data_IF_107772281115
#
_entry.id   IF_107772281115
#
_cell.length_a   1.000
_cell.length_b   1.000
_cell.length_c   1.000
_cell.angle_alpha   90.00
_cell.angle_beta   90.00
_cell.angle_gamma   90.00
#
_symmetry.space_group_name_H-M   'P 1'
#
loop_
_entity.id
_entity.type
_entity.pdbx_description
1 polymer ?
#
# COMPACT_ATOMS: atom_id res chain seq x y z
N UNK A 1 29.51 62.20 2.62
CA UNK A 1 31.00 61.58 2.50
C UNK A 1 30.23 60.95 0.61
N UNK A 2 30.37 61.51 -0.53
CA UNK A 2 31.33 61.69 -1.25
C UNK A 2 32.02 60.24 -1.94
N UNK A 3 31.12 59.95 -3.27
CA UNK A 3 31.79 60.40 -4.33
C UNK A 3 32.57 59.37 -5.20
N UNK A 4 32.41 59.09 -6.19
CA UNK A 4 32.17 59.11 -7.26
C UNK A 4 32.25 57.76 -7.95
N UNK A 5 31.27 57.77 -9.59
CA UNK A 5 31.23 58.39 -10.55
C UNK A 5 31.26 57.34 -11.58
N UNK A 6 30.27 57.57 -12.50
CA UNK A 6 30.00 58.11 -13.90
C UNK A 6 30.84 57.52 -15.44
N UNK A 7 30.27 57.39 -16.36
CA UNK A 7 29.26 57.71 -17.06
C UNK A 7 29.01 56.63 -18.48
N UNK A 8 27.96 56.89 -19.34
CA UNK A 8 27.34 56.37 -19.72
C UNK A 8 27.23 57.00 -21.46
N UNK A 9 26.93 56.03 -22.10
CA UNK A 9 26.59 56.03 -24.04
C UNK A 9 28.03 55.40 -25.15
N UNK A 10 27.25 54.88 -25.78
CA UNK A 10 26.02 54.27 -26.73
C UNK A 10 26.87 53.99 -28.02
N UNK A 11 25.99 53.42 -29.39
CA UNK A 11 25.91 54.07 -30.40
C UNK A 11 26.07 51.81 -30.81
N UNK A 12 25.01 51.47 -31.87
CA UNK A 12 24.85 50.36 -32.99
C UNK A 12 25.45 50.68 -34.20
N UNK A 13 25.24 50.14 -35.62
CA UNK A 13 25.47 48.94 -35.89
C UNK A 13 26.02 48.58 -37.02
N UNK A 14 27.14 47.17 -36.93
CA UNK A 14 27.05 46.77 -38.44
C UNK A 14 27.68 45.27 -37.85
N UNK A 15 27.00 44.04 -38.79
CA UNK A 15 26.50 43.74 -40.04
C UNK A 15 27.56 42.90 -40.81
N UNK A 16 26.89 41.49 -40.44
CA UNK A 16 27.02 40.22 -41.07
C UNK A 16 26.53 39.26 -41.20
N UNK A 17 25.81 39.10 -42.41
CA UNK A 17 24.57 38.23 -42.58
C UNK A 17 25.56 36.76 -42.88
N UNK A 18 24.98 35.73 -42.74
CA UNK A 18 25.09 34.37 -43.21
C UNK A 18 24.23 33.29 -42.76
N UNK A 19 23.90 32.68 -43.73
CA UNK A 19 22.55 31.41 -44.23
C UNK A 19 22.40 30.40 -43.47
N UNK A 20 21.32 29.97 -42.72
CA UNK A 20 20.97 28.81 -42.82
C UNK A 20 21.32 27.33 -43.19
N UNK A 21 21.07 26.61 -42.88
CA UNK A 21 20.80 24.93 -43.20
C UNK A 21 21.70 23.96 -42.53
N UNK A 22 21.22 23.58 -41.27
CA UNK A 22 21.66 21.77 -41.92
C UNK A 22 20.73 20.88 -40.45
N UNK A 23 19.94 20.86 -40.26
CA UNK A 23 19.29 20.16 -40.02
C UNK A 23 19.87 18.46 -39.33
N UNK A 24 19.91 18.56 -38.39
CA UNK A 24 20.26 17.08 -37.47
C UNK A 24 19.34 17.15 -36.34
N UNK A 25 18.54 16.08 -37.06
CA UNK A 25 18.05 15.66 -36.29
C UNK A 25 18.52 14.68 -35.00
N UNK A 26 18.24 15.74 -33.58
CA UNK A 26 18.51 15.55 -32.62
C UNK A 26 17.60 14.01 -31.89
N UNK A 27 18.16 12.78 -31.88
CA UNK A 27 17.75 11.42 -31.48
C UNK A 27 17.56 11.74 -30.21
N UNK A 28 16.43 10.78 -29.65
CA UNK A 28 15.84 11.14 -29.01
C UNK A 28 16.83 9.84 -27.20
N UNK A 29 17.69 10.27 -26.39
CA UNK A 29 17.91 9.21 -25.92
C UNK A 29 17.17 7.93 -25.36
N UNK A 30 16.59 6.72 -25.86
CA UNK A 30 15.81 5.79 -25.50
C UNK A 30 15.75 5.78 -23.83
N UNK A 31 14.54 5.71 -23.32
CA UNK A 31 14.27 5.45 -21.97
C UNK A 31 14.98 4.17 -21.25
N UNK A 32 15.63 4.95 -20.45
CA UNK A 32 16.52 4.07 -19.06
C UNK A 32 15.91 3.44 -18.24
N UNK A 33 16.33 1.54 -18.68
CA UNK A 33 15.95 0.63 -17.96
C UNK A 33 15.76 0.74 -16.37
N UNK A 34 14.65 1.20 -15.32
CA UNK A 34 14.29 0.93 -13.84
C UNK A 34 15.64 -0.10 -13.35
N UNK A 35 16.77 0.50 -12.86
CA UNK A 35 18.11 -0.33 -12.44
C UNK A 35 18.03 -1.13 -10.85
N UNK A 36 17.07 -0.80 -10.05
CA UNK A 36 17.23 -0.89 -8.81
C UNK A 36 18.41 -2.24 -8.79
N UNK A 37 19.40 -2.01 -8.18
CA UNK A 37 20.31 -2.59 -7.60
C UNK A 37 19.99 -3.69 -6.96
N UNK A 38 20.17 -5.08 -7.51
CA UNK A 38 19.40 -6.64 -6.94
C UNK A 38 20.22 -6.48 -5.49
N UNK A 39 19.35 -6.29 -4.42
CA UNK A 39 20.55 -7.05 -3.01
C UNK A 39 20.62 -8.62 -3.08
N UNK A 40 21.77 -9.09 -2.67
CA UNK A 40 22.21 -10.19 -2.99
C UNK A 40 21.19 -11.21 -2.02
N UNK A 41 20.35 -10.57 -1.59
CA UNK A 41 19.29 -12.22 -1.34
C UNK A 41 18.09 -11.86 -2.90
N UNK A 42 17.99 -10.91 -4.13
CA UNK A 42 17.59 -11.16 -4.59
C UNK A 42 17.93 -12.03 -5.66
N UNK A 43 19.80 -12.16 -5.89
CA UNK A 43 20.15 -12.79 -6.20
C UNK A 43 20.40 -14.23 -6.18
N UNK A 44 19.73 -14.99 -4.52
CA UNK A 44 19.74 -16.14 -4.36
C UNK A 44 18.59 -16.47 -4.35
N UNK A 45 17.63 -15.68 -4.52
CA UNK A 45 16.03 -15.91 -4.66
C UNK A 45 15.65 -16.39 -6.45
N UNK A 46 16.51 -15.40 -7.44
CA UNK A 46 16.50 -16.15 -8.58
C UNK A 46 17.26 -17.23 -8.77
N UNK A 47 18.02 -18.03 -8.08
CA UNK A 47 18.65 -19.10 -7.76
C UNK A 47 17.81 -20.19 -7.57
N UNK A 48 16.97 -20.22 -6.53
CA UNK A 48 16.25 -20.71 -5.87
C UNK A 48 14.56 -20.95 -6.51
N UNK A 49 14.10 -19.97 -7.17
CA UNK A 49 13.18 -19.65 -7.85
C UNK A 49 13.13 -20.71 -8.72
N UNK A 50 14.18 -21.65 -9.42
CA UNK A 50 13.82 -22.39 -10.22
C UNK A 50 13.24 -23.87 -9.89
N UNK A 51 14.34 -23.94 -7.94
CA UNK A 51 13.61 -25.26 -7.31
C UNK A 51 12.63 -25.91 -7.08
N UNK A 52 12.20 -24.79 -6.56
CA UNK A 52 10.31 -24.12 -5.89
C UNK A 52 9.18 -24.19 -6.85
N UNK A 53 9.33 -24.18 -8.21
CA UNK A 53 8.94 -24.01 -9.18
C UNK A 53 8.61 -25.47 -9.91
N UNK A 54 9.86 -25.67 -9.80
CA UNK A 54 10.24 -27.47 -10.27
C UNK A 54 9.19 -28.36 -9.30
N UNK A 55 9.48 -28.03 -7.49
CA UNK A 55 9.01 -29.20 -6.59
C UNK A 55 7.57 -29.00 -6.54
N UNK A 56 7.14 -27.16 -6.81
CA UNK A 56 5.81 -27.31 -6.23
C UNK A 56 4.55 -27.57 -7.50
N UNK A 57 5.21 -27.08 -8.40
CA UNK A 57 3.99 -26.79 -10.06
C UNK A 57 3.99 -27.81 -10.87
N UNK A 58 5.31 -29.16 -10.76
CA UNK A 58 5.70 -30.12 -11.81
C UNK A 58 5.49 -30.07 -13.01
N UNK A 59 5.07 -31.25 -13.37
CA UNK A 59 4.66 -30.83 -15.05
C UNK A 59 6.22 -30.12 -16.07
N UNK A 60 5.90 -29.35 -17.14
CA UNK A 60 6.47 -28.79 -17.84
C UNK A 60 7.66 -28.21 -16.88
N UNK A 61 7.40 -27.66 -15.58
CA UNK A 61 8.74 -26.95 -14.88
C UNK A 61 9.49 -28.15 -14.12
N UNK A 62 9.68 -29.57 -14.53
CA UNK A 62 10.47 -30.50 -14.10
C UNK A 62 11.18 -30.55 -15.61
N UNK A 63 11.04 -30.04 -16.26
CA UNK A 63 11.83 -30.35 -18.02
C UNK A 63 12.88 -29.24 -17.83
N UNK A 64 12.32 -27.63 -17.31
CA UNK A 64 12.63 -26.63 -18.02
C UNK A 64 14.10 -26.60 -16.80
N UNK A 65 15.50 -26.31 -17.88
CA UNK A 65 16.63 -25.98 -17.13
C UNK A 65 16.42 -24.66 -16.28
N UNK A 66 17.32 -24.39 -15.54
CA UNK A 66 17.34 -23.35 -15.10
C UNK A 66 18.30 -22.34 -15.48
N UNK A 67 18.38 -21.63 -16.86
CA UNK A 67 19.35 -21.28 -17.22
C UNK A 67 17.87 -20.68 -18.43
N UNK A 68 16.90 -21.34 -18.80
CA UNK A 68 15.78 -20.84 -19.41
C UNK A 68 14.84 -20.05 -18.98
N UNK A 69 14.18 -20.24 -17.68
CA UNK A 69 13.68 -19.85 -17.03
C UNK A 69 13.70 -18.54 -16.61
N UNK A 70 12.67 -17.53 -17.19
CA UNK A 70 12.39 -16.37 -16.91
C UNK A 70 12.24 -16.10 -15.46
N UNK A 71 12.79 -15.44 -14.84
CA UNK A 71 12.76 -14.80 -13.76
C UNK A 71 12.78 -13.32 -13.54
N UNK A 72 11.32 -12.25 -13.71
CA UNK A 72 11.83 -11.12 -13.29
C UNK A 72 11.39 -10.52 -12.28
N UNK A 73 11.95 -9.51 -11.52
CA UNK A 73 11.22 -8.83 -10.72
C UNK A 73 10.54 -7.76 -10.69
N UNK A 74 9.43 -8.30 -10.10
CA UNK A 74 7.91 -7.32 -9.80
C UNK A 74 8.21 -6.48 -9.05
N UNK A 75 8.14 -5.03 -9.03
CA UNK A 75 7.70 -3.99 -8.60
C UNK A 75 6.58 -4.71 -7.23
N UNK A 76 6.89 -4.96 -6.29
CA UNK A 76 5.97 -4.64 -5.06
C UNK A 76 6.18 -3.72 -3.87
N UNK A 77 5.35 -4.06 -2.53
CA UNK A 77 5.17 -2.88 -1.78
C UNK A 77 6.37 -3.25 -0.52
N UNK A 78 6.48 -2.11 0.46
CA UNK A 78 7.44 -1.99 1.42
C UNK A 78 8.19 -3.23 2.18
N UNK A 79 7.39 -4.24 1.87
CA UNK A 79 7.37 -5.41 3.06
C UNK A 79 8.06 -7.09 2.37
N UNK A 80 7.80 -7.11 0.92
CA UNK A 80 7.97 -8.36 0.56
C UNK A 80 9.11 -8.09 -0.98
N UNK A 81 9.94 -9.17 -1.11
CA UNK A 81 10.24 -9.46 -2.73
C UNK A 81 9.60 -10.67 -3.51
N UNK A 82 9.11 -9.75 -5.29
CA UNK A 82 8.21 -10.37 -5.61
C UNK A 82 8.99 -10.48 -6.85
N UNK A 83 8.89 -11.98 -7.48
CA UNK A 83 9.57 -12.42 -9.15
C UNK A 83 7.87 -12.81 -9.50
N UNK A 84 8.16 -12.52 -11.17
CA UNK A 84 7.38 -13.18 -11.54
C UNK A 84 8.32 -14.49 -12.34
N UNK A 85 8.10 -15.70 -12.09
CA UNK A 85 9.17 -16.90 -12.79
C UNK A 85 7.90 -17.37 -14.36
N UNK A 86 8.72 -17.69 -15.40
CA UNK A 86 7.56 -18.10 -16.33
C UNK A 86 7.94 -19.19 -17.34
N UNK A 87 7.63 -20.15 -17.64
CA UNK A 87 8.20 -21.43 -18.22
C UNK A 87 8.53 -20.55 -19.96
N UNK A 88 9.91 -21.26 -20.55
CA UNK A 88 10.04 -21.04 -21.68
C UNK A 88 8.93 -21.24 -22.94
N UNK A 89 8.93 -20.41 -24.20
CA UNK A 89 7.74 -20.34 -25.13
C UNK A 89 7.59 -21.32 -25.58
N UNK A 90 8.90 -22.55 -26.05
CA UNK A 90 9.14 -23.74 -26.50
C UNK A 90 8.55 -24.97 -25.76
N UNK A 91 8.19 -24.66 -24.23
CA UNK A 91 8.21 -25.91 -23.67
C UNK A 91 6.34 -25.98 -23.31
N UNK A 92 6.06 -26.84 -24.45
CA UNK A 92 4.44 -26.78 -23.86
C UNK A 92 3.70 -27.83 -22.20
N UNK A 93 2.54 -27.02 -21.82
CA UNK A 93 2.38 -27.61 -20.67
C UNK A 93 1.85 -29.02 -20.51
N UNK A 94 2.40 -29.87 -19.63
CA UNK A 94 2.14 -31.56 -19.56
C UNK A 94 0.90 -31.43 -19.25
N UNK A 95 0.01 -30.70 -18.42
CA UNK A 95 -1.14 -31.15 -17.36
C UNK A 95 -1.71 -29.70 -17.58
N UNK A 96 -2.50 -29.27 -16.41
CA UNK A 96 -2.86 -27.69 -15.99
C UNK A 96 -2.06 -27.03 -15.12
N UNK A 97 -0.78 -27.49 -15.16
CA UNK A 97 0.12 -26.84 -14.79
C UNK A 97 0.61 -25.04 -14.88
N UNK A 98 0.41 -23.95 -14.94
CA UNK A 98 0.34 -22.46 -14.71
C UNK A 98 1.80 -22.03 -15.81
N UNK A 99 1.78 -21.86 -16.74
CA UNK A 99 3.10 -20.91 -17.15
C UNK A 99 3.79 -19.86 -16.93
N UNK A 100 2.85 -19.11 -15.74
CA UNK A 100 3.30 -17.84 -15.18
C UNK A 100 3.08 -18.30 -14.00
N UNK A 101 4.05 -17.66 -12.86
CA UNK A 101 3.75 -17.52 -11.35
C UNK A 101 4.45 -16.49 -10.60
N UNK A 102 3.51 -16.06 -9.65
CA UNK A 102 4.53 -14.79 -8.72
C UNK A 102 4.63 -15.47 -7.74
N UNK A 103 6.36 -15.67 -7.47
CA UNK A 103 7.13 -16.31 -6.44
C UNK A 103 7.16 -14.90 -5.31
N UNK A 104 6.75 -15.11 -4.09
CA UNK A 104 6.50 -14.07 -2.92
C UNK A 104 7.37 -14.66 -1.79
N UNK A 105 8.18 -13.56 -1.79
CA UNK A 105 9.34 -14.45 -0.41
C UNK A 105 8.84 -12.84 0.88
N UNK A 106 8.73 -13.83 1.85
CA UNK A 106 8.28 -13.36 2.89
C UNK A 106 9.73 -12.05 3.64
N UNK A 107 9.07 -11.19 3.70
CA UNK A 107 10.25 -9.38 4.74
C UNK A 107 10.55 -10.15 5.74
N UNK A 108 11.32 -9.56 6.50
CA UNK A 108 11.57 -9.87 7.89
C UNK A 108 11.18 -9.21 9.10
N UNK A 109 9.87 -9.24 8.51
CA UNK A 109 8.97 -8.76 9.62
C UNK A 109 8.10 -9.92 10.20
N UNK A 110 7.69 -10.80 9.00
CA UNK A 110 7.07 -11.80 9.79
C UNK A 110 7.53 -12.71 10.66
N UNK A 111 7.84 -12.90 11.75
CA UNK A 111 8.90 -13.99 12.24
C UNK A 111 8.00 -14.14 13.57
N UNK A 112 6.99 -14.86 12.88
CA UNK A 112 6.02 -15.60 13.90
C UNK A 112 5.84 -17.24 13.55
N UNK A 113 5.45 -18.34 13.86
CA UNK A 113 5.02 -19.40 13.09
C UNK A 113 3.39 -19.18 13.32
N UNK A 114 2.96 -19.05 13.98
CA UNK A 114 1.66 -18.49 14.11
C UNK A 114 0.97 -17.43 12.98
N UNK A 115 2.00 -16.77 13.02
CA UNK A 115 1.62 -15.58 11.84
C UNK A 115 1.41 -16.31 10.27
N UNK A 116 2.84 -17.04 10.42
CA UNK A 116 2.77 -17.84 8.84
C UNK A 116 1.62 -18.47 8.60
N UNK A 117 1.07 -19.12 9.71
CA UNK A 117 0.04 -20.10 9.64
C UNK A 117 -1.47 -19.77 9.39
N UNK A 118 -1.81 -18.73 10.36
CA UNK A 118 -2.78 -17.45 9.95
C UNK A 118 -3.02 -17.14 8.18
N UNK A 119 -1.68 -16.61 8.12
CA UNK A 119 -1.26 -16.03 6.89
C UNK A 119 -1.48 -16.98 5.64
N UNK A 120 -1.12 -18.27 5.41
CA UNK A 120 -1.01 -19.36 5.05
C UNK A 120 -2.64 -19.94 5.14
N UNK A 121 -3.01 -19.61 6.00
CA UNK A 121 -4.56 -20.10 5.73
C UNK A 121 -6.03 -19.34 5.03
N UNK A 122 -5.44 -18.08 5.69
CA UNK A 122 -6.09 -16.58 5.14
C UNK A 122 -6.05 -16.63 3.43
N UNK A 123 -4.88 -16.93 2.97
CA UNK A 123 -4.68 -17.13 1.28
C UNK A 123 -4.99 -18.22 0.62
N UNK A 124 -5.14 -19.15 1.62
CA UNK A 124 -5.45 -20.49 0.84
C UNK A 124 -7.29 -20.32 1.13
N UNK A 125 -8.06 -19.66 1.77
CA UNK A 125 -9.42 -19.46 1.70
C UNK A 125 -9.67 -18.25 0.41
N UNK A 126 -9.10 -17.32 0.79
CA UNK A 126 -9.08 -16.83 -0.12
C UNK A 126 -9.35 -17.05 -1.97
N UNK A 127 -8.18 -17.84 -2.00
CA UNK A 127 -7.87 -18.58 -3.35
C UNK A 127 -8.57 -19.41 -3.48
N UNK A 128 -9.33 -20.43 -2.98
CA UNK A 128 -10.33 -21.35 -3.02
C UNK A 128 -11.81 -20.16 -3.49
N UNK A 129 -12.16 -19.32 -2.94
CA UNK A 129 -13.23 -18.35 -3.16
C UNK A 129 -12.89 -17.44 -4.15
N UNK A 130 -12.35 -17.70 -4.54
CA UNK A 130 -11.74 -16.94 -6.15
C UNK A 130 -11.69 -15.69 -5.70
N UNK A 131 -11.28 -15.42 -4.27
CA UNK A 131 -11.45 -13.94 -3.95
C UNK A 131 -9.96 -13.36 -3.94
N UNK A 132 -8.76 -13.64 -3.96
CA UNK A 132 -7.67 -13.31 -4.57
C UNK A 132 -7.00 -14.90 -5.13
N UNK A 133 -5.71 -14.43 -5.67
CA UNK A 133 -4.86 -15.27 -6.48
C UNK A 133 -4.47 -16.84 -6.11
N UNK A 134 -4.68 -17.57 -6.97
CA UNK A 134 -4.77 -19.15 -6.68
C UNK A 134 -3.18 -19.24 -6.28
N UNK A 135 -3.42 -20.04 -5.12
CA UNK A 135 -2.10 -21.32 -4.16
C UNK A 135 -1.59 -22.46 -4.75
N UNK A 136 -0.39 -22.22 -5.44
CA UNK A 136 0.61 -23.03 -5.82
C UNK A 136 1.21 -23.46 -4.72
N UNK A 137 1.57 -23.27 -4.22
CA UNK A 137 2.92 -23.85 -3.05
C UNK A 137 3.60 -23.27 -1.62
N UNK A 138 3.67 -23.70 -1.00
CA UNK A 138 4.02 -22.83 0.42
C UNK A 138 4.97 -23.13 1.12
N UNK A 139 6.34 -22.49 1.34
CA UNK A 139 7.12 -22.94 2.15
C UNK A 139 8.17 -22.08 3.03
N UNK A 140 8.65 -22.25 3.70
CA UNK A 140 9.14 -21.76 5.00
C UNK A 140 9.47 -20.15 4.34
N UNK A 141 9.91 -19.94 3.12
CA UNK A 141 10.80 -18.77 3.05
C UNK A 141 9.70 -17.90 1.82
N UNK A 142 8.45 -18.63 1.94
CA UNK A 142 7.57 -17.93 0.69
C UNK A 142 6.18 -18.45 0.44
N UNK A 143 5.68 -18.11 -1.12
CA UNK A 143 4.70 -18.77 -1.33
C UNK A 143 4.75 -18.65 -2.95
N UNK A 144 4.26 -19.68 -4.07
CA UNK A 144 4.22 -19.63 -5.06
C UNK A 144 2.80 -19.19 -5.31
N UNK A 145 1.89 -18.11 -6.02
CA UNK A 145 0.90 -17.62 -6.83
C UNK A 145 0.60 -17.77 -8.26
N UNK A 146 -1.14 -17.39 -8.04
CA UNK A 146 -1.21 -17.07 -9.25
C UNK A 146 -0.64 -15.63 -10.07
N UNK A 147 0.27 -15.66 -10.61
CA UNK A 147 0.28 -14.24 -11.87
C UNK A 147 -1.05 -14.31 -12.60
N UNK A 148 -1.46 -12.50 -11.99
CA UNK A 148 -2.21 -11.94 -12.68
C UNK A 148 -1.86 -11.21 -13.39
N UNK A 149 -2.44 -11.13 -14.65
CA UNK A 149 -2.18 -10.07 -15.74
C UNK A 149 -2.85 -8.81 -15.56
N UNK A 150 -2.16 -8.21 -14.93
CA UNK A 150 -2.52 -6.80 -14.26
C UNK A 150 -1.47 -5.40 -14.13
N UNK A 151 -1.95 -4.40 -13.67
CA UNK A 151 -1.03 -3.22 -13.15
C UNK A 151 -1.33 -2.92 -11.38
N UNK A 152 -0.76 -2.61 -11.07
CA UNK A 152 -1.72 -1.25 -9.77
C UNK A 152 -2.14 -0.45 -10.11
N UNK A 153 -2.99 -0.03 -9.19
CA UNK A 153 -3.02 1.49 -9.52
C UNK A 153 -2.09 2.65 -9.33
N UNK A 154 -2.36 3.65 -9.29
CA UNK A 154 -1.31 4.88 -9.05
C UNK A 154 -2.25 5.56 -8.10
N UNK A 155 -1.31 5.99 -7.06
CA UNK A 155 -2.20 7.33 -5.68
C UNK A 155 -3.11 8.18 -6.71
N UNK A 156 -2.71 8.71 -7.84
CA UNK A 156 -3.39 9.66 -8.31
C UNK A 156 -4.91 9.06 -8.70
N UNK A 157 -5.11 7.22 -9.20
CA UNK A 157 -6.52 6.95 -9.88
C UNK A 157 -7.28 6.84 -8.81
N UNK A 158 -6.68 6.92 -7.58
CA UNK A 158 -7.81 6.38 -6.08
C UNK A 158 -8.41 7.55 -5.86
N UNK A 159 -8.24 8.77 -6.64
CA UNK A 159 -9.06 9.71 -6.52
C UNK A 159 -10.53 9.57 -8.10
N UNK A 160 -10.02 8.82 -9.01
CA UNK A 160 -11.48 8.71 -9.82
C UNK A 160 -12.45 8.25 -9.88
N UNK A 161 -13.65 8.87 -9.77
CA UNK A 161 -15.05 8.80 -9.01
C UNK A 161 -15.37 7.04 -9.97
N UNK A 162 -14.91 6.77 -10.86
CA UNK A 162 -15.34 5.10 -10.97
C UNK A 162 -14.69 4.34 -10.19
N UNK A 163 -13.44 4.53 -10.42
CA UNK A 163 -12.39 3.51 -9.86
C UNK A 163 -12.50 3.90 -8.42
N UNK A 164 -12.75 4.73 -7.69
CA UNK A 164 -13.14 5.05 -6.08
C UNK A 164 -14.12 4.32 -5.80
N UNK A 165 -15.67 4.21 -6.70
CA UNK A 165 -16.81 3.74 -6.56
C UNK A 165 -16.73 1.74 -6.54
N UNK A 166 -15.83 0.98 -7.56
CA UNK A 166 -15.81 0.35 -7.44
C UNK A 166 -14.34 -0.43 -6.29
N UNK A 167 -13.77 0.43 -5.79
CA UNK A 167 -12.59 0.60 -4.56
C UNK A 167 -13.68 0.25 -3.41
N UNK A 168 -14.76 0.88 -3.22
CA UNK A 168 -15.91 0.87 -2.24
C UNK A 168 -16.57 -0.32 -2.61
N UNK A 169 -16.94 -0.61 -3.90
CA UNK A 169 -18.22 -1.94 -3.71
C UNK A 169 -16.90 -3.39 -3.32
N UNK A 170 -15.54 -3.26 -3.77
CA UNK A 170 -15.23 -4.02 -3.30
C UNK A 170 -14.58 -4.16 -1.84
N UNK A 171 -14.19 -3.46 -0.92
CA UNK A 171 -13.67 -3.45 0.32
C UNK A 171 -15.51 -3.82 1.30
N UNK A 172 -16.71 -3.43 0.59
CA UNK A 172 -17.78 -3.86 1.29
C UNK A 172 -17.96 -5.18 0.93
N UNK A 173 -17.77 -5.74 0.08
CA UNK A 173 -17.60 -7.66 -0.42
C UNK A 173 -16.77 -7.77 0.14
N UNK A 174 -15.37 -7.16 1.01
CA UNK A 174 -14.43 -8.29 1.67
C UNK A 174 -15.26 -8.27 2.97
N UNK A 175 -15.60 -7.09 3.50
CA UNK A 175 -15.88 -6.94 5.03
C UNK A 175 -17.45 -8.30 5.21
N UNK A 176 -17.75 -8.19 4.03
CA UNK A 176 -18.91 -8.69 4.21
C UNK A 176 -18.25 -10.52 4.76
N UNK A 177 -17.07 -10.78 4.39
CA UNK A 177 -16.54 -12.03 4.25
C UNK A 177 -16.20 -12.81 6.18
N UNK A 178 -17.06 -14.19 5.63
CA UNK A 178 -16.80 -14.85 7.10
C UNK A 178 -15.66 -15.31 7.45
N UNK A 179 -14.76 -15.77 7.95
CA UNK A 179 -13.16 -15.99 8.16
C UNK A 179 -13.01 -16.82 9.26
N UNK A 180 -11.90 -17.94 9.34
CA UNK A 180 -12.33 -18.59 10.80
C UNK A 180 -11.25 -18.08 12.01
N UNK A 181 -11.18 -16.80 11.47
CA UNK A 181 -10.31 -15.87 12.91
C UNK A 181 -11.20 -15.34 14.14
N UNK A 182 -10.43 -15.44 15.16
CA UNK A 182 -10.83 -14.05 15.95
C UNK A 182 -11.74 -12.89 15.32
N UNK A 183 -12.85 -12.85 16.02
CA UNK A 183 -13.79 -11.95 15.88
C UNK A 183 -13.61 -10.58 16.91
N UNK A 184 -13.08 -10.87 17.81
CA UNK A 184 -12.80 -9.79 18.14
C UNK A 184 -11.61 -9.03 18.01
N UNK A 185 -11.87 -7.61 17.95
CA UNK A 185 -11.13 -6.26 17.41
C UNK A 185 -9.83 -6.42 18.11
N UNK A 186 -8.98 -7.10 18.63
CA UNK A 186 -7.98 -6.71 19.20
C UNK A 186 -6.92 -6.09 18.67
N UNK A 187 -7.03 -6.32 17.44
CA UNK A 187 -5.84 -6.49 16.17
C UNK A 187 -4.97 -5.09 16.14
N UNK A 188 -6.12 -4.27 16.12
CA UNK A 188 -5.52 -2.77 15.70
C UNK A 188 -4.54 -1.98 17.10
N UNK A 189 -5.28 -2.16 18.66
CA UNK A 189 -4.45 -1.63 19.02
C UNK A 189 -3.66 -2.71 20.20
N UNK A 190 -3.66 -3.77 19.90
CA UNK A 190 -2.77 -4.83 21.04
C UNK A 190 -1.47 -4.90 19.44
N UNK A 191 -1.60 -4.41 18.04
CA UNK A 191 -0.59 -4.09 17.39
C UNK A 191 0.44 -3.13 17.96
N UNK A 192 -0.35 -2.12 17.85
CA UNK A 192 0.17 -0.41 18.04
C UNK A 192 0.90 -0.55 19.53
N UNK A 193 0.16 -1.40 20.86
CA UNK A 193 0.80 -1.23 21.97
C UNK A 193 2.14 -2.60 21.70
N UNK A 194 2.28 -3.87 21.17
CA UNK A 194 3.24 -4.36 20.71
C UNK A 194 4.32 -3.12 19.78
N UNK A 195 4.15 -2.81 18.86
CA UNK A 195 4.71 -1.64 18.40
C UNK A 195 5.67 -0.94 19.20
N UNK A 196 4.85 -0.24 20.16
CA UNK A 196 4.88 0.54 21.17
C UNK A 196 5.75 0.18 22.17
N UNK A 197 5.90 -0.97 22.42
CA UNK A 197 6.93 -2.13 23.35
C UNK A 197 8.28 -2.19 22.56
N UNK A 198 8.08 -2.40 21.67
CA UNK A 198 9.35 -3.05 20.40
C UNK A 198 10.05 -1.68 20.42
N UNK A 199 9.38 -0.63 20.37
CA UNK A 199 10.38 0.63 19.69
C UNK A 199 11.38 0.93 21.17
N UNK A 200 10.42 1.00 22.28
CA UNK A 200 11.06 1.51 23.89
C UNK A 200 12.08 0.49 23.81
N UNK A 201 11.79 -0.91 23.37
CA UNK A 201 13.08 -2.02 23.99
C UNK A 201 14.18 -1.46 22.96
N UNK A 202 14.21 -1.14 21.63
CA UNK A 202 15.19 -0.79 20.53
C UNK A 202 16.75 -0.54 21.11
N UNK A 203 17.42 -0.97 20.96
CA UNK A 203 18.93 -0.58 21.70
C UNK A 203 19.15 0.92 20.83
N UNK A 204 19.78 2.04 21.80
CA UNK A 204 20.07 3.37 21.47
C UNK A 204 21.17 3.42 20.32
N UNK A 205 20.86 3.22 19.43
CA UNK A 205 21.69 3.26 18.44
C UNK A 205 22.32 4.69 17.21
N UNK A 206 22.44 5.31 18.36
CA UNK A 206 22.91 7.07 18.19
C UNK A 206 22.08 7.98 16.74
N UNK A 207 21.60 6.90 16.49
CA UNK A 207 20.00 7.68 15.19
C UNK A 207 19.04 8.43 16.45
N UNK A 208 18.15 9.49 15.86
CA UNK A 208 17.36 10.17 16.45
C UNK A 208 16.13 9.34 16.96
N UNK A 209 16.36 8.13 16.70
CA UNK A 209 15.11 7.39 16.73
C UNK A 209 14.40 7.36 17.97
N UNK A 210 15.19 7.75 19.11
CA UNK A 210 14.16 8.12 20.13
C UNK A 210 13.47 9.83 20.42
N UNK A 211 13.93 10.44 19.55
CA UNK A 211 12.88 11.70 19.54
C UNK A 211 11.50 11.78 18.92
N UNK A 212 11.15 10.75 18.00
CA UNK A 212 9.92 10.27 17.95
C UNK A 212 8.58 10.61 18.97
N UNK A 213 9.13 9.25 20.12
CA UNK A 213 8.24 8.66 20.87
C UNK A 213 8.15 9.84 21.77
N UNK A 214 9.19 10.77 22.26
CA UNK A 214 9.20 11.55 23.46
C UNK A 214 8.18 13.06 22.70
N UNK A 215 9.00 13.52 21.37
CA UNK A 215 8.71 14.61 20.46
C UNK A 215 7.18 14.53 20.63
N UNK A 216 6.50 13.64 20.21
CA UNK A 216 4.83 13.46 20.20
C UNK A 216 4.02 12.76 21.12
N UNK A 217 4.73 12.43 22.69
CA UNK A 217 4.29 11.89 23.42
C UNK A 217 4.02 10.17 22.87
N UNK A 218 4.16 9.84 22.48
CA UNK A 218 3.23 8.51 21.89
C UNK A 218 2.60 7.91 22.30
N UNK A 219 2.95 7.54 23.73
CA UNK A 219 2.08 6.54 25.25
C UNK A 219 1.58 7.28 25.17
N UNK A 220 1.66 8.36 26.01
CA UNK A 220 0.14 8.83 26.46
C UNK A 220 -1.14 9.27 25.12
N UNK A 221 -1.01 9.36 24.06
CA UNK A 221 -1.13 9.64 22.58
C UNK A 221 -2.02 8.97 22.04
N UNK A 222 -1.32 7.80 22.64
CA UNK A 222 -1.95 6.35 22.41
C UNK A 222 -3.65 6.14 23.02
N UNK A 223 -2.83 6.40 24.18
CA UNK A 223 -4.45 6.58 25.55
C UNK A 223 -5.36 7.51 24.80
N UNK A 224 -5.07 8.68 24.63
CA UNK A 224 -5.76 9.77 23.87
C UNK A 224 -6.82 9.22 22.75
N UNK A 225 -6.06 8.34 21.85
CA UNK A 225 -6.66 7.84 20.94
C UNK A 225 -7.48 6.94 21.02
N UNK A 226 -7.39 6.00 22.03
CA UNK A 226 -8.57 4.93 22.47
C UNK A 226 -9.35 5.25 23.07
N UNK A 227 -9.17 6.28 23.60
CA UNK A 227 -10.57 7.09 24.53
C UNK A 227 -11.75 7.65 23.44
N UNK A 228 -10.78 8.27 22.53
CA UNK A 228 -11.69 8.80 21.25
C UNK A 228 -12.61 7.77 20.57
N UNK A 229 -11.71 6.83 20.24
CA UNK A 229 -12.15 5.56 19.85
C UNK A 229 -13.16 4.59 20.35
N UNK A 230 -12.90 4.38 21.65
CA UNK A 230 -14.32 4.14 22.04
C UNK A 230 -15.05 4.56 22.09
N UNK A 231 -15.07 6.01 22.28
CA UNK A 231 -16.63 6.80 21.61
C UNK A 231 -17.01 6.88 20.24
N UNK A 232 -16.60 6.10 19.55
CA UNK A 232 -16.90 5.90 17.99
C UNK A 232 -17.28 5.08 17.78
N UNK A 233 -18.31 4.47 17.63
CA UNK A 233 -18.60 2.98 17.17
C UNK A 233 -18.82 2.48 15.70
N UNK A 234 -17.97 1.44 15.57
CA UNK A 234 -17.65 1.10 14.05
C UNK A 234 -17.46 -0.52 14.32
N UNK A 235 -18.49 -0.76 13.36
CA UNK A 235 -18.82 -2.45 13.08
C UNK A 235 -17.43 -3.31 13.45
N UNK A 236 -17.46 -4.54 13.82
CA UNK A 236 -16.22 -4.96 13.74
C UNK A 236 -16.70 -5.88 12.49
N UNK A 237 -15.74 -6.28 11.36
CA UNK A 237 -16.00 -6.74 10.17
C UNK A 237 -14.23 -7.37 9.65
N UNK A 238 -14.44 -7.93 8.88
CA UNK A 238 -13.08 -8.77 8.22
C UNK A 238 -12.48 -7.47 7.14
N UNK A 239 -11.74 -6.98 7.92
CA UNK A 239 -10.64 -5.77 7.27
C UNK A 239 -9.50 -6.28 6.51
N UNK A 240 -9.18 -5.49 5.28
CA UNK A 240 -7.73 -5.90 4.61
C UNK A 240 -6.87 -5.19 5.18
N UNK A 241 -7.03 -3.54 5.77
CA UNK A 241 -6.10 -3.12 7.08
C UNK A 241 -5.06 -2.62 6.14
N UNK A 242 -5.23 -2.68 4.90
CA UNK A 242 -4.09 -2.01 4.29
C UNK A 242 -4.39 -1.81 2.36
N UNK A 243 -5.31 -1.21 2.32
CA UNK A 243 -6.16 -1.03 0.69
C UNK A 243 -5.08 0.19 0.47
N UNK A 244 -3.97 0.20 -0.41
CA UNK A 244 -3.10 1.03 -0.69
C UNK A 244 -3.23 0.78 -2.07
N UNK A 245 -2.58 1.91 -2.79
CA UNK A 245 -2.91 1.28 -4.46
C UNK A 245 -2.05 0.30 -5.06
N UNK A 246 -0.92 0.17 -4.76
CA UNK A 246 0.10 -1.06 -4.63
C UNK A 246 -0.71 -2.34 -4.74
N UNK A 247 -1.76 -2.18 -3.74
CA UNK A 247 -2.44 -3.85 -3.00
C UNK A 247 -4.28 -3.48 -3.89
N UNK A 248 -3.82 -2.73 -5.00
CA UNK A 248 -5.32 -3.12 -5.88
C UNK A 248 -5.00 -2.95 -7.35
N UNK A 249 -5.21 -4.16 -7.88
CA UNK A 249 -4.51 -4.89 -9.25
C UNK A 249 -5.88 -3.94 -10.53
N UNK A 250 -5.31 -3.23 -11.04
CA UNK A 250 -6.28 -2.86 -12.30
C UNK A 250 -6.38 -4.16 -13.38
N UNK A 251 -6.90 -5.26 -13.72
CA UNK A 251 -7.35 -6.53 -14.49
C UNK A 251 -7.55 -6.00 -16.10
N UNK A 252 -6.54 -6.78 -16.63
CA UNK A 252 -6.05 -6.47 -18.09
C UNK A 252 -7.32 -7.05 -18.79
N UNK A 253 -7.73 -7.95 -18.37
CA UNK A 253 -8.55 -8.75 -19.44
C UNK A 253 -9.78 -8.91 -18.35
N UNK A 254 -10.65 -8.18 -17.73
CA UNK A 254 -11.46 -8.82 -16.75
C UNK A 254 -12.98 -9.86 -17.34
N UNK A 255 -12.44 -10.52 -16.72
CA UNK A 255 -14.02 -11.87 -17.14
C UNK A 255 -15.32 -11.78 -16.48
N UNK A 256 -15.45 -10.36 -15.78
CA UNK A 256 -16.74 -10.17 -15.41
C UNK A 256 -16.28 -8.17 -15.84
N UNK A 257 -17.65 -7.52 -15.40
CA UNK A 257 -17.95 -6.10 -15.10
C UNK A 257 -17.05 -5.35 -13.84
N UNK A 258 -16.51 -6.48 -13.25
CA UNK A 258 -15.19 -6.41 -11.91
C UNK A 258 -14.33 -6.68 -12.53
N UNK A 259 -13.58 -5.35 -12.40
CA UNK A 259 -12.07 -4.73 -13.17
C UNK A 259 -11.01 -4.77 -12.25
N UNK A 260 -11.12 -4.53 -10.83
CA UNK A 260 -10.37 -4.88 -9.96
C UNK A 260 -10.26 -5.64 -8.81
N UNK A 261 -8.96 -6.26 -8.43
CA UNK A 261 -9.09 -7.03 -7.23
C UNK A 261 -7.78 -6.76 -6.27
N UNK A 262 -8.31 -7.13 -5.05
CA UNK A 262 -7.59 -5.93 -3.86
C UNK A 262 -6.01 -7.57 -3.79
N UNK A 263 -5.16 -7.22 -3.25
CA UNK A 263 -4.39 -8.66 -2.64
C UNK A 263 -3.29 -7.55 -2.14
N UNK A 264 -2.45 -8.72 -1.05
CA UNK A 264 -1.56 -8.64 -0.16
C UNK A 264 -2.53 -8.48 0.84
N UNK A 265 -2.74 -9.73 1.59
CA UNK A 265 -3.63 -9.69 2.88
C UNK A 265 -2.86 -9.84 4.34
N UNK A 266 -1.43 -9.37 3.91
CA UNK A 266 -0.41 -9.43 5.20
C UNK A 266 -1.26 -8.86 6.57
N UNK A 267 -2.03 -7.97 6.60
CA UNK A 267 -2.72 -7.29 7.88
C UNK A 267 -3.74 -7.59 8.12
N UNK A 268 -4.21 -8.21 7.16
CA UNK A 268 -6.11 -8.48 7.45
C UNK A 268 -6.36 -9.23 8.58
N UNK A 269 -7.48 -8.75 9.07
CA UNK A 269 -8.09 -9.48 10.11
C UNK A 269 -9.29 -8.85 10.69
N UNK A 270 -10.11 -9.82 11.25
CA UNK A 270 -11.32 -8.96 12.38
C UNK A 270 -10.81 -7.54 12.63
N UNK A 271 -11.35 -6.21 12.34
CA UNK A 271 -11.07 -5.19 12.74
C UNK A 271 -11.98 -4.44 12.96
N UNK A 272 -12.21 -3.25 13.39
CA UNK A 272 -13.38 -1.52 12.57
C UNK A 272 -13.50 -1.71 11.20
N UNK A 273 -14.21 -1.55 10.93
CA UNK A 273 -14.81 -1.23 9.65
C UNK A 273 -13.99 0.46 9.15
N UNK A 274 -14.14 1.12 10.31
CA UNK A 274 -13.62 2.58 10.13
C UNK A 274 -12.18 2.89 9.85
N UNK A 275 -11.62 1.65 10.54
CA UNK A 275 -10.09 1.66 10.34
C UNK A 275 -10.15 1.36 8.60
N UNK A 276 -10.73 0.08 7.65
CA UNK A 276 -9.93 0.25 6.35
C UNK A 276 -10.37 1.38 6.14
N UNK A 277 -11.49 1.97 5.97
CA UNK A 277 -11.94 2.78 5.39
C UNK A 277 -11.20 4.47 5.71
N UNK A 278 -10.95 4.59 6.50
CA UNK A 278 -10.45 5.56 7.41
C UNK A 278 -8.43 5.66 6.73
N UNK A 279 -8.32 4.09 6.75
CA UNK A 279 -6.55 4.27 6.04
C UNK A 279 -6.85 4.30 4.90
N UNK A 280 -7.72 3.90 3.43
CA UNK A 280 -8.10 4.28 2.29
C UNK A 280 -7.74 5.53 1.86
N UNK A 281 -8.41 6.15 2.49
CA UNK A 281 -8.41 7.79 2.54
C UNK A 281 -7.31 8.40 3.14
N UNK A 282 -6.24 7.65 3.81
CA UNK A 282 -5.10 8.41 4.47
C UNK A 282 -4.25 8.09 2.80
N UNK A 283 -4.31 6.97 2.39
CA UNK A 283 -3.37 6.26 1.33
C UNK A 283 -3.76 7.44 0.12
N UNK A 284 -4.76 8.21 -0.14
CA UNK A 284 -4.62 9.33 -1.14
C UNK A 284 -3.84 10.26 -1.49
N UNK A 285 -2.79 10.54 0.07
CA UNK A 285 -2.00 11.69 0.60
C UNK A 285 -0.48 11.24 0.17
N UNK A 286 -0.52 9.54 0.03
CA UNK A 286 1.01 8.91 0.00
C UNK A 286 0.94 8.39 -1.44
N UNK A 287 2.05 9.13 -1.94
CA UNK A 287 2.80 8.55 -3.38
C UNK A 287 4.12 7.54 -2.91
N UNK A 288 4.31 6.30 -3.19
CA UNK A 288 5.22 5.70 -2.95
C UNK A 288 5.87 5.19 -4.23
N UNK A 289 6.12 6.00 -5.56
CA UNK A 289 6.55 5.59 -6.37
C UNK A 289 7.44 6.83 -6.90
N UNK A 290 7.86 7.47 -5.78
CA UNK A 290 8.82 8.62 -5.86
C UNK A 290 10.36 8.17 -5.59
N UNK A 291 11.22 8.15 -6.99
CA UNK A 291 12.21 8.09 -7.26
C UNK A 291 13.57 8.90 -6.33
N UNK A 292 12.97 9.91 -5.78
CA UNK A 292 14.23 10.32 -4.97
C UNK A 292 13.85 10.40 -3.22
N UNK A 293 15.35 9.99 -2.44
CA UNK A 293 14.68 10.36 -1.12
C UNK A 293 13.45 11.11 -0.96
N UNK A 294 12.53 11.14 0.47
CA UNK A 294 12.84 9.26 0.85
C UNK A 294 11.73 8.41 0.59
N UNK A 295 12.02 8.62 -1.18
CA UNK A 295 11.18 7.51 -1.68
C UNK A 295 9.49 7.18 -1.56
N UNK A 296 9.13 8.30 -0.77
CA UNK A 296 7.82 8.74 -1.14
C UNK A 296 7.24 9.82 -1.48
N UNK A 297 6.37 10.81 -1.92
CA UNK A 297 5.48 11.89 -1.38
C UNK A 297 4.38 12.12 -0.75
N UNK A 298 4.29 13.11 -0.13
CA UNK A 298 3.08 13.32 1.10
C UNK A 298 2.45 14.55 0.37
N UNK A 299 1.02 14.65 -0.68
CA UNK A 299 0.60 15.46 -1.04
C UNK A 299 -1.04 15.87 0.26
N UNK A 300 -0.88 16.05 1.29
CA UNK A 300 -1.83 16.42 2.22
C UNK A 300 -3.00 17.35 1.96
N UNK A 301 -2.91 18.22 0.83
CA UNK A 301 -3.89 18.44 -0.26
C UNK A 301 -4.70 17.49 -1.11
N UNK A 302 -4.52 16.32 -1.58
CA UNK A 302 -5.15 15.10 -1.84
C UNK A 302 -5.93 14.47 -1.22
N UNK A 303 -6.02 14.48 0.13
CA UNK A 303 -6.94 13.85 1.19
C UNK A 303 -8.49 14.15 0.85
N UNK A 304 -9.09 13.03 0.64
CA UNK A 304 -10.26 12.90 -0.17
C UNK A 304 -11.42 14.32 0.61
N UNK A 305 -12.01 14.84 -0.64
CA UNK A 305 -12.38 16.27 -0.01
C UNK A 305 -13.98 15.61 0.73
N UNK A 306 -14.75 16.13 1.49
CA UNK A 306 -16.39 15.48 1.98
C UNK A 306 -17.13 14.80 1.18
N UNK A 307 -17.26 15.59 -0.41
CA UNK A 307 -17.70 14.88 -1.49
C UNK A 307 -17.65 13.85 -1.92
N UNK A 308 -15.89 13.55 -1.95
CA UNK A 308 -15.46 12.59 -2.11
C UNK A 308 -15.16 11.27 -1.34
N UNK A 309 -15.52 11.40 -0.40
CA UNK A 309 -15.60 10.46 0.94
C UNK A 309 -17.21 10.47 0.69
N UNK A 310 -18.17 11.14 0.48
CA UNK A 310 -19.13 10.46 0.42
C UNK A 310 -19.59 9.67 -0.44
N UNK A 311 -19.26 9.82 -1.76
CA UNK A 311 -18.79 9.48 -2.55
C UNK A 311 -18.66 7.86 -2.48
N UNK A 312 -17.71 7.56 -2.08
CA UNK A 312 -17.33 6.63 -1.34
C UNK A 312 -17.77 5.74 -0.74
N UNK A 313 -18.26 6.60 0.26
CA UNK A 313 -19.32 6.05 1.24
C UNK A 313 -20.88 5.22 0.80
N UNK A 314 -20.76 5.81 -0.42
CA UNK A 314 -22.51 5.43 -0.82
C UNK A 314 -22.36 4.23 -1.73
N UNK A 315 -21.31 4.26 -2.26
CA UNK A 315 -20.94 3.12 -3.17
C UNK A 315 -20.90 1.42 -2.16
N UNK A 316 -20.35 1.56 -1.25
CA UNK A 316 -19.36 1.12 0.19
C UNK A 316 -21.52 0.50 0.57
N UNK A 317 -22.25 1.79 1.29
CA UNK A 317 -23.22 1.31 1.80
C UNK A 317 -24.50 0.44 0.40
N UNK A 318 -24.05 1.31 -0.65
CA UNK A 318 -24.83 0.27 -1.54
C UNK A 318 -24.38 -1.06 -1.89
N UNK A 319 -23.45 -1.59 -1.70
CA UNK A 319 -23.28 -2.75 -1.53
C UNK A 319 -23.26 -3.74 0.18
N UNK A 320 -23.05 -3.19 0.81
CA UNK A 320 -23.53 -3.36 2.13
C UNK A 320 -25.50 -3.63 2.36
N UNK A 321 -25.72 -2.90 1.80
CA UNK A 321 -27.55 -2.89 2.49
C UNK A 321 -27.85 -3.38 0.90
N UNK A 322 -27.03 -4.21 0.09
CA UNK A 322 -27.52 -4.73 -1.18
C UNK A 322 -29.07 -5.83 -0.74
N UNK A 323 -29.96 -5.62 -1.36
CA UNK A 323 -31.70 -6.34 -0.88
C UNK A 323 -32.00 -5.39 -0.11
N UNK A 324 -31.80 -4.80 0.87
CA UNK A 324 -32.54 -4.23 1.78
C UNK A 324 -32.76 -3.16 1.23
N UNK A 325 -34.35 -2.46 1.94
CA UNK A 325 -35.19 -1.07 1.41
C UNK A 325 -34.88 -0.28 2.31
N UNK A 326 -34.10 0.92 1.69
CA UNK A 326 -33.42 1.69 3.08
C UNK A 326 -34.05 3.19 2.48
N UNK A 327 -34.69 3.95 3.52
CA UNK A 327 -35.75 5.36 2.94
C UNK A 327 -34.05 6.09 3.09
N UNK A 328 -34.43 7.09 2.17
CA UNK A 328 -33.38 8.58 2.05
C UNK A 328 -32.98 8.90 3.22
N UNK A 329 -33.70 9.39 4.51
CA UNK A 329 -33.51 9.76 5.87
C UNK A 329 -32.81 8.59 6.76
N UNK A 330 -32.73 7.62 6.29
CA UNK A 330 -32.26 6.49 7.21
C UNK A 330 -30.52 6.43 6.12
N UNK A 331 -30.47 6.71 4.67
CA UNK A 331 -29.47 6.58 4.13
C UNK A 331 -28.69 7.50 4.37
N UNK A 332 -29.21 8.94 4.40
CA UNK A 332 -28.24 10.23 4.71
C UNK A 332 -27.95 9.87 6.06
N UNK A 333 -28.76 9.38 7.18
CA UNK A 333 -28.08 9.06 8.59
C UNK A 333 -26.53 8.07 8.45
N UNK A 334 -27.02 7.31 7.74
CA UNK A 334 -26.04 6.69 7.89
C UNK A 334 -24.14 6.66 6.83
N UNK A 335 -24.71 7.66 6.18
CA UNK A 335 -23.73 7.95 5.43
C UNK A 335 -22.80 9.27 6.11
N UNK A 336 -23.83 10.22 6.89
CA UNK A 336 -23.22 11.04 7.85
C UNK A 336 -22.27 10.59 9.22
N UNK A 337 -23.29 9.30 9.56
CA UNK A 337 -22.24 8.51 10.59
C UNK A 337 -21.19 7.85 10.61
N UNK A 338 -20.99 7.16 9.25
CA UNK A 338 -19.29 6.27 8.67
C UNK A 338 -18.61 7.69 8.39
N UNK A 339 -19.48 8.94 7.82
CA UNK A 339 -18.25 9.68 7.42
C UNK A 339 -17.42 10.33 8.87
N UNK A 340 -17.86 10.61 9.95
CA UNK A 340 -17.52 10.43 11.66
C UNK A 340 -16.85 9.58 11.24
N UNK A 341 -17.53 8.07 11.46
CA UNK A 341 -16.39 7.00 12.24
C UNK A 341 -14.96 6.91 11.21
N UNK A 342 -15.52 6.80 9.74
CA UNK A 342 -14.11 7.10 9.21
C UNK A 342 -12.76 7.83 8.92
N UNK A 343 -13.64 9.00 9.58
CA UNK A 343 -12.32 10.04 9.88
C UNK A 343 -11.20 10.07 11.28
N UNK A 344 -12.48 9.86 12.34
CA UNK A 344 -11.80 9.54 13.80
C UNK A 344 -10.93 8.10 13.29
N UNK A 345 -10.99 6.83 12.87
CA UNK A 345 -10.30 5.59 12.30
C UNK A 345 -9.05 6.50 11.76
N UNK A 346 -9.49 7.15 10.95
CA UNK A 346 -8.03 7.30 10.32
C UNK A 346 -6.97 8.02 10.89
N UNK A 347 -7.52 8.56 11.97
CA UNK A 347 -5.97 9.32 12.65
C UNK A 347 -5.77 7.63 13.30
N UNK A 348 -6.06 6.66 13.95
CA UNK A 348 -5.65 5.36 14.07
C UNK A 348 -4.80 4.77 12.83
N UNK A 349 -4.96 5.24 11.59
CA UNK A 349 -4.44 4.46 10.67
C UNK A 349 -2.52 5.43 10.74
N UNK A 350 -3.05 6.78 10.88
CA UNK A 350 -1.91 7.90 10.94
C UNK A 350 -1.05 7.06 11.92
N UNK A 351 -1.43 7.06 13.54
CA UNK A 351 -1.05 6.66 14.07
C UNK A 351 0.25 5.44 14.11
N UNK A 352 -1.13 4.16 13.74
CA UNK A 352 -0.28 2.96 13.61
C UNK A 352 0.34 2.49 12.21
N UNK A 353 0.62 3.30 11.56
CA UNK A 353 1.86 3.23 9.95
C UNK A 353 2.78 4.35 10.65
N UNK A 354 2.47 5.17 11.56
CA UNK A 354 3.71 6.17 12.19
C UNK A 354 4.53 4.83 13.08
N UNK A 355 3.93 4.21 13.89
CA UNK A 355 4.51 3.23 14.97
C UNK A 355 5.03 2.31 13.61
N UNK A 356 4.73 1.63 12.93
CA UNK A 356 5.38 0.24 12.34
C UNK A 356 6.43 0.82 11.36
N UNK A 357 6.44 2.04 11.05
CA UNK A 357 7.64 2.42 10.22
C UNK A 357 8.63 3.07 10.93
N UNK A 358 8.51 3.38 12.56
CA UNK A 358 9.98 3.59 13.31
C UNK A 358 10.42 2.30 13.77
N UNK A 359 9.72 0.90 13.81
CA UNK A 359 10.28 0.02 13.72
C UNK A 359 11.17 -0.70 12.06
N UNK A 360 10.61 -0.07 11.06
CA UNK A 360 10.77 -0.39 10.09
C UNK A 360 12.29 0.29 10.20
N UNK A 361 12.36 1.48 10.50
CA UNK A 361 14.23 1.98 10.62
C UNK A 361 14.97 1.18 10.83
N UNK A 362 14.79 0.39 11.80
CA UNK A 362 15.78 -0.26 12.69
C UNK A 362 15.90 -1.77 12.12
N UNK A 363 15.08 -2.61 11.30
CA UNK A 363 15.07 -4.00 10.80
C UNK A 363 14.71 -4.22 9.42
N UNK A 364 14.35 -3.12 8.27
CA UNK A 364 14.73 -2.99 7.35
C UNK A 364 15.41 -3.09 6.65
N UNK A 365 15.52 -3.99 5.20
CA UNK A 365 16.78 -3.88 4.28
C UNK A 365 16.27 -3.20 3.43
N UNK A 366 15.05 -2.55 3.51
CA UNK A 366 14.69 -1.69 1.99
C UNK A 366 14.98 -0.73 1.77
N UNK A 367 15.39 0.34 1.31
CA UNK A 367 16.11 1.68 0.73
C UNK A 367 14.74 2.35 1.08
N UNK A 368 14.23 3.04 2.00
CA UNK A 368 13.01 3.88 2.40
C UNK A 368 13.23 4.85 3.48
N UNK A 369 12.39 5.97 3.51
CA UNK A 369 12.37 7.31 4.41
C UNK A 369 11.98 6.96 6.10
N UNK A 370 12.01 6.04 6.13
CA UNK A 370 10.83 5.40 6.93
C UNK A 370 10.82 6.09 8.43
N UNK A 371 12.06 6.81 8.88
CA UNK A 371 11.59 7.76 9.85
C UNK A 371 10.77 9.59 9.25
N UNK A 372 11.41 9.88 8.13
CA UNK A 372 10.53 10.66 7.38
C UNK A 372 9.28 10.61 7.30
N UNK A 373 9.01 9.22 6.83
CA UNK A 373 7.46 8.78 6.83
C UNK A 373 6.88 8.73 8.21
N UNK A 374 7.21 8.33 9.11
CA UNK A 374 7.06 7.71 10.44
C UNK A 374 6.48 9.50 10.60
N UNK A 375 7.71 10.27 10.88
CA UNK A 375 7.37 12.20 11.10
C UNK A 375 6.14 12.57 10.22
N UNK A 376 5.89 12.24 9.41
CA UNK A 376 4.66 12.83 8.34
C UNK A 376 3.50 12.29 8.95
N UNK A 377 3.66 10.67 8.93
CA UNK A 377 2.64 10.44 9.87
C UNK A 377 1.85 11.42 11.09
N UNK A 378 2.53 10.82 11.88
CA UNK A 378 2.41 11.71 12.98
C UNK A 378 2.18 13.25 13.13
N UNK A 379 2.76 13.87 12.23
CA UNK A 379 2.10 15.35 12.18
C UNK A 379 1.33 15.50 11.24
N UNK A 380 0.48 14.80 10.17
CA UNK A 380 -0.60 14.57 9.73
C UNK A 380 -1.67 14.03 10.84
N UNK A 381 -1.53 13.01 11.80
CA UNK A 381 -2.53 12.70 12.87
C UNK A 381 -2.29 14.09 13.75
N UNK A 382 -1.73 14.72 14.17
CA UNK A 382 -2.04 16.03 14.88
C UNK A 382 -2.61 17.00 14.23
N UNK A 383 -2.28 17.39 12.91
CA UNK A 383 -3.15 18.21 12.03
C UNK A 383 -4.95 17.59 11.77
N UNK A 384 -4.97 16.46 11.65
CA UNK A 384 -6.12 16.25 11.58
C UNK A 384 -7.37 16.11 12.81
N UNK A 385 -6.55 15.70 14.02
CA UNK A 385 -7.31 15.39 14.96
C UNK A 385 -7.38 16.86 15.88
N UNK A 386 -6.66 18.46 15.46
CA UNK A 386 -6.87 19.36 15.70
C UNK A 386 -8.03 20.14 15.06
N UNK A 387 -8.55 19.29 13.39
CA UNK A 387 -9.67 19.98 13.07
C UNK A 387 -10.60 18.96 13.35
N UNK A 388 -10.89 17.93 13.80
CA UNK A 388 -11.88 17.06 14.74
C UNK A 388 -12.25 17.48 15.60
N UNK A 389 -11.64 17.83 16.75
CA UNK A 389 -11.75 18.40 17.96
C UNK A 389 -12.11 20.43 17.81
N UNK A 390 -12.24 20.89 16.75
CA UNK A 390 -12.45 22.22 16.19
C UNK A 390 -14.08 22.28 15.55
N UNK A 391 -14.27 21.13 15.13
CA UNK A 391 -15.81 21.36 14.62
C UNK A 391 -16.66 21.10 15.98
N UNK A 392 -16.23 20.99 17.14
CA UNK A 392 -16.89 20.98 18.22
C UNK A 392 -16.77 21.92 19.23
N UNK A 393 -17.73 23.35 18.44
CA UNK A 393 -18.16 24.41 19.94
C UNK A 393 -19.01 23.63 21.37
N UNK A 394 -17.72 23.83 22.12
CA UNK A 394 -18.84 23.25 23.75
C UNK A 394 -20.21 23.55 23.21
N UNK A 395 -20.92 22.65 24.06
CA UNK A 395 -22.59 22.91 24.00
C UNK A 395 -22.84 23.75 25.44
#
# INVERSE_FOLDING_TARGET
>A
MAAEGTDVVGGGPLGGCLTKDSLLQAKCPDAAPSRRRGSARSRDAERRAHQWCREYLGGAWRQAQPEELRVDPVSGGLSNLLFRCSLPDHLPSVGEEPREVLLRLYGAILQGVDSLVLESVMFAILAERSLGPQLYGVFPEGRLEQYIPSRPLKTQELRDPVLSAAIATKMAKFHGMEMPFTKEPHWLFGTMERYLKQIQDLPPTGLPQMNLLEMYSLKDEMGNLRKLLDTTPSPVVFCHNDIQEGNILLLSAPESTDSLMLVDFEYSSYNYRGFDIGNHFCEWVYDYTHEEWPFYKAQPADYPTQGQQLHFIRHYLAEVKKGETVSQEEQRKLEADLLVEANRYALASHFFWGLWSILQASMSTIEFGYLEYAQSRFQFYFQQKGRLTSFHPSS
#
